data_IF_129661839968
#
_entry.id   IF_129661839968
#
_cell.length_a   1.000
_cell.length_b   1.000
_cell.length_c   1.000
_cell.angle_alpha   90.00
_cell.angle_beta   90.00
_cell.angle_gamma   90.00
#
_symmetry.space_group_name_H-M   'P 1'
#
loop_
_entity.id
_entity.type
_entity.pdbx_description
1 polymer ?
#
# COMPACT_ATOMS: atom_id res chain seq x y z
N UNK A 1 -22.14 25.11 -0.08
CA UNK A 1 -21.69 23.70 0.52
C UNK A 1 -21.61 22.70 -0.80
N UNK A 2 -22.64 22.73 -1.52
CA UNK A 2 -22.34 22.02 -2.96
C UNK A 2 -21.42 22.17 -3.80
N UNK A 3 -20.57 23.25 -3.86
CA UNK A 3 -19.45 23.36 -4.53
C UNK A 3 -17.96 22.85 -4.64
N UNK A 4 -18.00 22.27 -2.79
CA UNK A 4 -16.83 21.80 -2.27
C UNK A 4 -17.35 20.70 -2.46
N UNK A 5 -18.53 19.81 -2.10
CA UNK A 5 -19.20 18.95 -2.48
C UNK A 5 -17.91 17.73 -3.42
N UNK A 6 -17.91 18.06 -4.02
CA UNK A 6 -17.75 17.15 -5.71
C UNK A 6 -15.53 17.45 -5.51
N UNK A 7 -15.19 18.64 -4.84
CA UNK A 7 -13.67 18.09 -4.41
C UNK A 7 -13.18 17.00 -3.42
N UNK A 8 -14.73 17.06 -2.19
CA UNK A 8 -14.70 16.28 -0.87
C UNK A 8 -14.18 14.99 -1.31
N UNK A 9 -15.50 15.03 -2.33
CA UNK A 9 -15.21 13.20 -2.72
C UNK A 9 -14.15 12.70 -3.70
N UNK A 10 -14.12 13.97 -4.76
CA UNK A 10 -12.43 13.23 -5.62
C UNK A 10 -11.25 13.08 -4.03
N UNK A 11 -11.02 13.81 -3.29
CA UNK A 11 -10.16 13.55 -2.75
C UNK A 11 -10.26 12.25 -1.22
N UNK A 12 -11.66 12.01 -1.27
CA UNK A 12 -12.14 11.21 -0.06
C UNK A 12 -11.63 9.57 -0.91
N UNK A 13 -11.84 9.74 -2.58
CA UNK A 13 -11.65 8.44 -3.17
C UNK A 13 -10.09 8.32 -3.02
N UNK A 14 -9.55 9.04 -3.29
CA UNK A 14 -8.21 8.94 -3.48
C UNK A 14 -7.62 8.70 -2.00
N UNK A 15 -7.71 9.05 -1.08
CA UNK A 15 -7.56 8.74 0.16
C UNK A 15 -8.15 7.31 0.95
N UNK A 16 -9.21 6.71 0.52
CA UNK A 16 -10.11 5.76 0.51
C UNK A 16 -9.32 4.99 -0.19
N UNK A 17 -8.62 4.81 -1.68
CA UNK A 17 -7.92 3.85 -2.26
C UNK A 17 -6.29 3.78 -1.34
N UNK A 18 -5.44 4.53 -1.18
CA UNK A 18 -4.71 4.39 -0.62
C UNK A 18 -4.44 3.62 0.93
N UNK A 19 -5.89 4.34 1.13
CA UNK A 19 -6.26 3.57 2.94
C UNK A 19 -6.20 1.94 2.31
N UNK A 20 -7.03 1.47 1.47
CA UNK A 20 -7.01 -0.31 1.17
C UNK A 20 -5.39 -0.43 0.87
N UNK A 21 -4.78 0.29 0.11
CA UNK A 21 -3.48 -0.30 -0.03
C UNK A 21 -2.57 -0.85 1.22
N UNK A 22 -2.52 0.73 2.06
CA UNK A 22 -2.16 0.76 3.70
C UNK A 22 -2.30 -0.73 4.53
N UNK A 23 -3.72 -0.49 4.77
CA UNK A 23 -4.83 -2.01 5.20
C UNK A 23 -4.12 -3.23 5.06
N UNK A 24 -4.26 -3.23 3.20
CA UNK A 24 -3.63 -4.96 2.83
C UNK A 24 -2.46 -4.94 2.68
N UNK A 25 -1.67 -4.02 2.96
CA UNK A 25 0.03 -4.08 3.03
C UNK A 25 0.59 -4.94 4.40
N UNK A 26 -0.05 -3.86 5.37
CA UNK A 26 -0.28 -4.14 6.22
C UNK A 26 -0.42 -6.06 6.96
N UNK A 27 -1.69 -6.18 6.71
CA UNK A 27 -1.93 -7.65 6.65
C UNK A 27 -0.59 -8.59 6.09
N UNK A 28 -0.61 -8.22 4.68
CA UNK A 28 0.67 -9.17 3.95
C UNK A 28 1.99 -8.92 4.85
N UNK A 29 2.64 -7.61 4.98
CA UNK A 29 4.33 -7.65 5.97
C UNK A 29 3.79 -8.85 7.15
N UNK A 30 2.72 -8.48 7.72
CA UNK A 30 2.53 -9.08 9.22
C UNK A 30 2.16 -10.71 9.25
N UNK A 31 1.75 -11.31 8.07
CA UNK A 31 1.53 -12.40 7.78
C UNK A 31 3.02 -12.97 6.97
N UNK A 32 4.09 -12.29 6.58
CA UNK A 32 5.45 -12.70 6.23
C UNK A 32 6.62 -12.76 7.48
N UNK A 33 6.69 -13.70 8.51
CA UNK A 33 7.54 -12.96 9.22
C UNK A 33 9.28 -12.63 8.52
N UNK A 34 9.39 -12.68 7.23
CA UNK A 34 11.17 -12.45 6.61
C UNK A 34 10.82 -10.89 6.43
N UNK A 35 9.80 -10.23 6.48
CA UNK A 35 10.28 -8.80 5.80
C UNK A 35 9.67 -7.85 7.10
N UNK A 36 9.39 -8.17 8.39
CA UNK A 36 9.60 -7.72 9.67
C UNK A 36 10.87 -7.37 10.20
N UNK A 37 12.33 -8.36 9.68
CA UNK A 37 13.33 -8.14 9.71
C UNK A 37 13.85 -6.67 8.91
N UNK A 38 13.41 -6.51 7.87
CA UNK A 38 14.18 -5.32 6.63
C UNK A 38 13.54 -4.85 7.50
N UNK A 39 12.22 -4.39 8.09
CA UNK A 39 11.55 -3.13 8.41
C UNK A 39 12.39 -2.81 9.69
N UNK A 40 12.64 -3.39 10.59
CA UNK A 40 14.10 -3.22 11.76
C UNK A 40 14.91 -2.59 11.24
N UNK A 41 15.63 -2.54 10.76
CA UNK A 41 16.87 -1.94 9.84
C UNK A 41 16.60 -1.05 9.12
N UNK A 42 15.26 -0.36 8.85
CA UNK A 42 14.59 1.02 8.72
C UNK A 42 14.32 2.03 10.00
N UNK A 43 14.30 1.04 10.44
CA UNK A 43 13.58 2.10 12.12
C UNK A 43 15.00 2.22 13.01
N UNK A 44 16.02 1.10 12.87
CA UNK A 44 17.21 1.59 13.47
C UNK A 44 17.73 3.37 12.91
N UNK A 45 18.18 3.12 11.68
CA UNK A 45 18.09 4.53 10.68
C UNK A 45 17.56 5.68 11.14
N UNK A 46 16.00 5.56 11.45
CA UNK A 46 15.27 6.10 11.53
C UNK A 46 14.95 6.70 13.40
N UNK A 47 15.49 6.02 14.44
CA UNK A 47 15.67 6.67 15.23
C UNK A 47 16.49 7.14 15.71
N UNK A 48 17.54 7.41 14.78
CA UNK A 48 18.52 8.03 15.23
C UNK A 48 18.39 9.67 15.39
N UNK A 49 17.47 9.95 15.13
CA UNK A 49 16.78 11.84 14.67
C UNK A 49 16.14 12.12 15.76
N UNK A 50 17.27 12.60 17.01
CA UNK A 50 16.36 13.13 18.34
C UNK A 50 15.24 14.38 17.63
N UNK A 51 14.13 14.58 18.40
CA UNK A 51 13.23 15.11 18.51
C UNK A 51 12.22 15.10 17.67
N UNK A 52 12.15 14.04 16.53
CA UNK A 52 11.23 13.42 15.54
C UNK A 52 11.25 11.89 15.50
N UNK A 53 11.80 11.26 16.65
CA UNK A 53 11.80 10.23 16.41
C UNK A 53 10.07 9.76 16.66
N UNK A 54 9.47 10.03 17.53
CA UNK A 54 8.08 9.57 17.91
C UNK A 54 6.88 9.26 16.86
N UNK A 55 7.22 10.70 15.80
CA UNK A 55 6.57 11.18 14.40
C UNK A 55 6.78 10.15 13.45
N UNK A 56 8.31 9.95 13.55
CA UNK A 56 8.92 8.73 12.47
C UNK A 56 8.56 7.70 12.83
N UNK A 57 8.66 6.86 13.89
CA UNK A 57 7.88 5.79 14.91
C UNK A 57 7.17 5.13 13.86
N UNK A 58 5.63 6.16 13.85
CA UNK A 58 4.38 6.29 13.30
C UNK A 58 4.45 5.66 11.73
N UNK A 59 5.10 6.98 11.31
CA UNK A 59 4.96 7.40 9.72
C UNK A 59 5.27 5.84 9.34
N UNK A 60 6.60 5.49 9.74
CA UNK A 60 7.69 4.69 8.48
C UNK A 60 6.74 3.15 8.59
N UNK A 61 6.20 2.70 9.61
CA UNK A 61 5.79 1.01 8.98
C UNK A 61 4.57 1.32 8.36
N UNK A 62 3.15 2.72 8.59
CA UNK A 62 2.64 3.06 7.61
C UNK A 62 2.92 3.29 6.08
N UNK A 63 4.15 3.74 6.11
CA UNK A 63 4.66 3.94 4.47
C UNK A 63 4.99 2.95 4.17
N UNK A 64 5.85 2.41 4.86
CA UNK A 64 6.36 0.68 4.20
C UNK A 64 5.52 -0.32 4.08
N UNK A 65 4.07 -0.37 4.50
CA UNK A 65 2.99 -0.99 4.96
C UNK A 65 2.36 -0.51 3.30
N UNK A 66 1.92 0.76 3.20
CA UNK A 66 1.42 1.14 1.76
C UNK A 66 2.50 0.51 0.82
N UNK A 67 3.67 0.99 0.89
CA UNK A 67 4.86 0.32 -0.12
C UNK A 67 4.53 -1.18 -0.39
N UNK A 68 4.43 -2.17 0.28
CA UNK A 68 4.34 -3.14 0.15
C UNK A 68 2.81 -3.77 -0.38
N UNK A 69 1.49 -3.03 -0.11
CA UNK A 69 0.50 -3.11 -0.35
C UNK A 69 0.27 -2.68 -1.87
N UNK A 70 1.19 -1.44 -2.29
CA UNK A 70 1.04 -1.21 -3.97
C UNK A 70 1.89 -2.02 -4.51
N UNK A 71 2.81 -2.75 -4.20
CA UNK A 71 3.67 -3.83 -4.66
C UNK A 71 2.52 -5.18 -5.44
N UNK A 72 2.51 -5.33 -3.94
CA UNK A 72 1.96 -6.61 -4.03
C UNK A 72 0.32 -6.58 -5.07
N UNK A 73 -0.28 -5.48 -5.02
CA UNK A 73 -1.86 -4.86 -6.03
C UNK A 73 -0.97 -5.22 -7.16
N UNK A 74 0.20 -4.42 -7.49
CA UNK A 74 0.38 -4.34 -9.14
C UNK A 74 0.79 -6.02 -9.69
N UNK A 75 1.72 -6.78 -8.99
CA UNK A 75 1.93 -7.97 -8.86
C UNK A 75 0.36 -8.89 -9.44
N UNK A 76 -0.76 -8.33 -8.13
CA UNK A 76 -1.31 -9.27 -8.38
C UNK A 76 -2.24 -8.53 -9.91
N UNK A 77 -2.76 -7.50 -10.46
CA UNK A 77 -3.17 -7.30 -10.90
C UNK A 77 -2.48 -7.48 -12.54
N UNK A 78 -1.16 -7.56 -12.88
CA UNK A 78 -0.53 -7.96 -13.55
C UNK A 78 -0.89 -9.51 -14.00
N UNK A 79 -1.29 -10.02 -13.06
CA UNK A 79 -1.73 -11.60 -12.91
C UNK A 79 -2.69 -11.70 -13.44
N UNK A 80 -3.75 -11.20 -12.62
CA UNK A 80 -5.14 -11.12 -13.67
C UNK A 80 -5.55 -10.77 -14.60
N UNK A 81 -4.08 -9.48 -14.92
CA UNK A 81 -4.75 -8.88 -16.74
C UNK A 81 -4.15 -10.27 -17.82
N UNK A 82 -3.07 -10.61 -17.56
CA UNK A 82 -2.52 -11.53 -18.14
C UNK A 82 -3.18 -12.90 -18.07
N UNK A 83 -3.72 -13.54 -16.67
CA UNK A 83 -4.76 -14.39 -17.20
C UNK A 83 -5.90 -14.06 -17.74
N UNK A 84 -6.97 -13.10 -17.56
CA UNK A 84 -7.47 -12.35 -18.56
C UNK A 84 -7.65 -12.45 -20.16
N UNK A 85 -6.06 -11.65 -20.58
CA UNK A 85 -5.82 -11.56 -22.09
C UNK A 85 -5.36 -12.99 -22.53
N UNK A 86 -5.32 -14.18 -21.69
CA UNK A 86 -4.88 -15.40 -22.09
C UNK A 86 -6.07 -16.26 -22.52
N UNK A 87 -7.26 -15.95 -21.82
CA UNK A 87 -8.74 -16.91 -21.39
C UNK A 87 -9.60 -16.25 -22.20
N UNK A 88 -9.60 -14.62 -22.41
CA UNK A 88 -10.18 -13.81 -24.06
C UNK A 88 -9.76 -14.48 -24.95
N UNK A 89 -8.61 -14.92 -25.40
CA UNK A 89 -7.99 -15.01 -26.32
C UNK A 89 -8.46 -16.66 -26.89
N UNK A 90 -9.05 -17.52 -25.60
CA UNK A 90 -9.66 -18.74 -26.38
C UNK A 90 -11.41 -18.61 -25.94
N UNK A 91 -12.00 -17.45 -25.46
CA UNK A 91 -13.22 -17.16 -25.91
C UNK A 91 -13.81 -16.46 -27.25
N UNK A 92 -13.26 -16.61 -27.93
CA UNK A 92 -12.69 -15.38 -29.38
C UNK A 92 -12.73 -16.40 -30.31
N UNK A 93 -13.13 -17.71 -30.53
CA UNK A 93 -13.25 -18.29 -32.14
C UNK A 93 -14.66 -19.40 -31.66
#
# INVERSE_FOLDING_TARGET
LLWIAPRMMKTLSVLGTAAMFLVGGGILVHGMPPLAQWLHGAEHAAAGVPGVGAVLAGVTPALLNAAAGIVAGAIVLAAVSAYGALTGRWRGR
#
